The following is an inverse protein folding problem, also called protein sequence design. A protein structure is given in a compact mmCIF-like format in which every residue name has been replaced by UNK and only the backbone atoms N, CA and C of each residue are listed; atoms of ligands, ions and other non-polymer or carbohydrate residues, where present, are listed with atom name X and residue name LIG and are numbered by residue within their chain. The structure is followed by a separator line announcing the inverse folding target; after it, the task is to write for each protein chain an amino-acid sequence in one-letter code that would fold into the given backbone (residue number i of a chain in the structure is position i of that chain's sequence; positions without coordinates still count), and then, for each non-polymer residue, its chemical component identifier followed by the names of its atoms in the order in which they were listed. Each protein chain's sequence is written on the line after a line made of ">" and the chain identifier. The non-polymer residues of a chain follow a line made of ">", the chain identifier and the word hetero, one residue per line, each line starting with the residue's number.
data_IF_840479802623
#
_entry.id   IF_840479802623
#
_cell.length_a   1.000
_cell.length_b   1.000
_cell.length_c   1.000
_cell.angle_alpha   90.00
_cell.angle_beta   90.00
_cell.angle_gamma   90.00
#
_symmetry.space_group_name_H-M   'P 1'
#
loop_
_entity.id
_entity.type
_entity.pdbx_description
1 polymer ?
#
# COMPACT_ATOMS: atom_id res chain seq x y z
N UNK A 1 -39.42 7.00 12.79
CA UNK A 1 -39.60 8.21 13.67
C UNK A 1 -40.04 9.46 12.47
N UNK A 2 -40.89 9.95 12.99
CA UNK A 2 -42.15 10.92 12.69
C UNK A 2 -41.42 12.31 13.31
N UNK A 3 -41.60 13.54 12.43
CA UNK A 3 -41.69 14.46 12.30
C UNK A 3 -43.09 15.25 11.79
N UNK A 4 -43.91 15.22 12.96
CA UNK A 4 -45.20 16.37 12.74
C UNK A 4 -45.14 17.86 12.98
N UNK A 5 -44.90 18.81 12.32
CA UNK A 5 -45.01 19.88 12.70
C UNK A 5 -46.36 20.45 12.51
N UNK A 6 -47.00 20.18 13.89
CA UNK A 6 -48.23 21.55 13.55
C UNK A 6 -47.66 22.85 14.18
N UNK A 7 -48.61 23.86 13.61
CA UNK A 7 -48.57 24.99 13.84
C UNK A 7 -50.04 25.28 13.52
N UNK A 8 -50.87 25.66 15.18
CA UNK A 8 -51.79 26.18 15.22
C UNK A 8 -52.53 27.61 15.25
N UNK A 9 -52.93 27.92 14.72
CA UNK A 9 -53.68 29.42 14.53
C UNK A 9 -54.42 29.72 16.00
N UNK A 10 -54.35 30.10 17.19
CA UNK A 10 -55.21 30.82 18.00
C UNK A 10 -55.80 31.73 17.66
N UNK A 11 -56.85 31.93 17.34
CA UNK A 11 -58.50 32.95 17.68
C UNK A 11 -57.85 34.78 17.86
N UNK A 12 -58.11 35.43 17.25
CA UNK A 12 -58.45 36.83 17.70
C UNK A 12 -59.65 37.28 16.85
N UNK A 13 -60.88 37.16 18.04
CA UNK A 13 -61.66 37.64 18.47
C UNK A 13 -61.75 39.00 18.02
N UNK A 14 -62.61 39.93 16.84
CA UNK A 14 -62.59 41.40 16.62
C UNK A 14 -64.01 41.63 16.66
N UNK A 15 -64.76 42.01 17.94
CA UNK A 15 -65.80 43.25 18.42
C UNK A 15 -66.32 43.50 17.39
N UNK A 16 -67.74 43.46 18.01
CA UNK A 16 -68.83 44.47 18.18
C UNK A 16 -68.41 45.79 17.62
N UNK A 17 -69.05 46.53 16.48
CA UNK A 17 -69.13 47.79 16.58
C UNK A 17 -70.98 48.45 16.41
N UNK A 18 -71.46 48.35 17.72
CA UNK A 18 -72.59 48.95 17.93
C UNK A 18 -72.24 50.66 17.39
N UNK A 19 -73.48 51.43 16.24
CA UNK A 19 -72.94 52.51 16.53
C UNK A 19 -73.94 53.24 16.74
N UNK A 20 -73.90 54.64 16.31
CA UNK A 20 -74.50 55.77 17.17
C UNK A 20 -75.49 55.62 16.33
N UNK A 21 -76.69 56.25 16.19
CA UNK A 21 -77.99 56.55 15.27
C UNK A 21 -78.15 58.24 16.27
N UNK A 22 -77.41 59.45 14.80
CA UNK A 22 -77.79 61.02 14.99
C UNK A 22 -78.08 61.43 13.96
N UNK A 23 -79.03 62.59 13.74
CA UNK A 23 -79.69 62.44 12.96
C UNK A 23 -78.93 64.34 11.43
N UNK A 24 -78.97 63.95 10.42
CA UNK A 24 -78.38 64.75 9.47
C UNK A 24 -78.88 64.66 7.97
N UNK A 25 -79.91 64.76 7.91
CA UNK A 25 -80.18 65.04 6.22
C UNK A 25 -78.97 66.16 5.43
N UNK A 26 -77.81 65.61 5.04
CA UNK A 26 -76.81 66.35 4.13
C UNK A 26 -76.82 65.20 2.90
N UNK A 27 -76.93 65.71 1.40
CA UNK A 27 -76.78 65.47 -0.11
C UNK A 27 -75.83 63.91 0.45
N UNK A 28 -76.41 63.12 -0.32
CA UNK A 28 -76.35 61.53 -0.16
C UNK A 28 -75.05 61.39 -1.55
N UNK A 29 -73.83 61.48 -1.42
CA UNK A 29 -72.65 61.25 -2.74
C UNK A 29 -71.50 60.94 -1.68
N UNK A 30 -71.09 61.87 -0.29
CA UNK A 30 -69.62 61.69 0.44
C UNK A 30 -69.87 60.40 0.62
N UNK A 31 -70.82 59.67 1.48
CA UNK A 31 -70.54 58.27 1.96
C UNK A 31 -69.83 57.08 1.15
N UNK A 32 -70.51 57.30 0.23
CA UNK A 32 -70.71 56.63 -0.70
C UNK A 32 -68.87 56.18 -1.75
N UNK A 33 -68.96 57.69 -1.93
CA UNK A 33 -67.07 57.71 -2.52
C UNK A 33 -66.34 57.70 -1.72
N UNK A 34 -66.48 57.56 -0.85
CA UNK A 34 -65.46 56.87 1.03
C UNK A 34 -65.28 55.62 0.45
N UNK A 35 -66.30 54.74 0.60
CA UNK A 35 -66.39 53.51 1.04
C UNK A 35 -66.25 53.06 -0.61
N UNK A 36 -66.11 53.67 -1.67
CA UNK A 36 -65.47 53.38 -2.77
C UNK A 36 -63.92 53.17 -3.08
N UNK A 37 -63.66 54.62 -2.42
CA UNK A 37 -61.98 54.78 -2.25
C UNK A 37 -61.36 53.50 -0.98
N UNK A 38 -62.00 52.93 -0.11
CA UNK A 38 -60.85 51.92 0.48
C UNK A 38 -61.40 51.20 -0.35
N UNK A 39 -62.30 50.44 -1.08
CA UNK A 39 -62.81 49.39 -1.65
C UNK A 39 -61.56 49.52 -2.56
N UNK A 40 -61.07 50.12 -3.36
CA UNK A 40 -60.22 51.22 -4.41
C UNK A 40 -58.53 50.41 -3.66
N UNK A 41 -58.41 51.05 -2.77
CA UNK A 41 -57.09 50.96 -1.89
C UNK A 41 -57.07 49.00 -1.09
N UNK A 42 -57.86 48.62 -1.11
CA UNK A 42 -57.99 47.09 -1.02
C UNK A 42 -57.76 46.35 -1.91
N UNK A 43 -58.53 46.94 -3.23
CA UNK A 43 -58.27 46.00 -4.36
C UNK A 43 -56.56 46.54 -4.86
N UNK A 44 -55.98 47.67 -4.18
CA UNK A 44 -54.68 47.88 -4.60
C UNK A 44 -54.21 46.91 -4.20
N UNK A 45 -54.24 46.42 -2.60
CA UNK A 45 -53.35 46.19 -2.29
C UNK A 45 -53.29 44.80 -2.01
N UNK A 46 -54.86 43.99 -2.54
CA UNK A 46 -54.36 42.42 -2.90
C UNK A 46 -53.92 42.44 -4.31
N UNK A 47 -54.04 43.45 -5.00
CA UNK A 47 -53.26 43.14 -6.41
C UNK A 47 -51.85 43.11 -6.02
N UNK A 48 -51.19 43.82 -5.43
CA UNK A 48 -49.69 43.77 -4.56
C UNK A 48 -49.63 42.61 -4.51
N UNK A 49 -50.51 41.77 -3.15
CA UNK A 49 -50.30 40.95 -2.74
C UNK A 49 -50.01 39.98 -3.87
N UNK A 50 -50.96 39.81 -4.97
CA UNK A 50 -50.76 38.22 -5.70
C UNK A 50 -49.79 38.41 -6.54
N UNK A 51 -49.75 40.01 -7.12
CA UNK A 51 -48.07 40.02 -7.65
C UNK A 51 -47.41 39.89 -6.85
N UNK A 52 -46.57 40.09 -5.47
CA UNK A 52 -45.74 39.35 -4.69
C UNK A 52 -46.12 37.93 -4.69
N UNK A 53 -46.92 37.45 -4.11
CA UNK A 53 -46.95 35.86 -4.22
C UNK A 53 -46.87 35.17 -5.18
N UNK A 54 -47.19 35.48 -7.05
CA UNK A 54 -46.66 35.48 -7.82
C UNK A 54 -45.26 35.28 -8.79
N UNK A 55 -44.66 36.26 -8.08
CA UNK A 55 -42.84 36.32 -7.97
C UNK A 55 -42.39 36.00 -7.05
N UNK A 56 -42.72 35.19 -5.46
CA UNK A 56 -43.00 34.03 -4.86
C UNK A 56 -42.46 32.85 -5.59
N UNK A 57 -43.76 32.55 -6.09
CA UNK A 57 -44.35 30.78 -6.49
C UNK A 57 -43.16 30.60 -7.87
N UNK A 58 -42.96 31.86 -8.63
CA UNK A 58 -41.67 31.88 -9.53
C UNK A 58 -40.43 31.80 -9.26
N UNK A 59 -40.22 32.25 -8.39
CA UNK A 59 -38.35 31.76 -7.56
C UNK A 59 -38.45 30.39 -6.94
N UNK A 60 -39.54 30.00 -5.93
CA UNK A 60 -39.27 28.31 -5.85
C UNK A 60 -39.69 27.66 -6.73
N UNK A 61 -40.38 27.86 -8.14
CA UNK A 61 -40.28 27.04 -9.37
C UNK A 61 -38.83 27.15 -9.92
N UNK A 62 -38.19 28.11 -9.71
CA UNK A 62 -36.93 27.81 -10.42
C UNK A 62 -36.20 27.54 -9.48
N UNK A 63 -36.23 27.44 -7.79
CA UNK A 63 -35.23 26.96 -7.21
C UNK A 63 -35.59 25.11 -7.22
N UNK A 64 -36.89 24.53 -7.69
CA UNK A 64 -37.15 23.23 -7.35
C UNK A 64 -36.23 23.08 -9.38
N UNK A 65 -36.65 23.79 -10.18
CA UNK A 65 -35.83 23.75 -11.03
C UNK A 65 -34.35 23.35 -11.36
N UNK A 66 -33.75 23.88 -10.12
CA UNK A 66 -32.31 24.08 -9.81
C UNK A 66 -31.84 22.85 -9.20
N UNK A 67 -32.92 21.92 -8.13
CA UNK A 67 -32.71 20.89 -7.72
C UNK A 67 -33.00 19.44 -8.04
N UNK A 68 -33.74 19.52 -9.15
CA UNK A 68 -33.87 18.35 -9.53
C UNK A 68 -33.22 17.59 -10.74
N UNK A 69 -32.36 18.40 -10.89
CA UNK A 69 -30.62 17.97 -11.62
C UNK A 69 -30.12 17.48 -10.14
N UNK A 70 -29.69 17.91 -9.92
CA UNK A 70 -28.73 18.11 -8.63
C UNK A 70 -29.25 16.75 -7.60
N UNK A 71 -30.76 16.42 -7.46
CA UNK A 71 -31.40 15.02 -6.92
C UNK A 71 -30.62 13.84 -8.05
N UNK A 72 -30.83 14.03 -9.00
CA UNK A 72 -31.02 13.27 -10.41
C UNK A 72 -29.46 12.49 -9.93
N UNK A 73 -28.32 13.40 -10.28
CA UNK A 73 -26.70 13.39 -9.89
C UNK A 73 -26.44 12.82 -8.65
N UNK A 74 -27.30 12.81 -7.33
CA UNK A 74 -26.86 12.15 -6.18
C UNK A 74 -27.44 10.58 -6.36
N UNK A 75 -28.59 10.76 -6.96
CA UNK A 75 -29.32 9.08 -7.37
C UNK A 75 -27.74 8.67 -8.27
N UNK A 76 -27.65 9.13 -9.56
CA UNK A 76 -26.55 8.43 -10.32
C UNK A 76 -25.20 8.16 -9.48
N UNK A 77 -24.81 9.21 -8.89
CA UNK A 77 -23.34 8.98 -7.95
C UNK A 77 -23.84 7.95 -6.85
N UNK A 78 -24.83 7.22 -6.20
CA UNK A 78 -25.35 6.11 -5.37
C UNK A 78 -24.57 4.78 -5.91
N UNK A 79 -25.71 5.23 -6.99
CA UNK A 79 -25.35 3.51 -8.06
C UNK A 79 -23.58 3.55 -8.14
N UNK A 80 -23.41 4.54 -8.64
CA UNK A 80 -21.74 4.22 -9.31
C UNK A 80 -20.96 3.87 -7.54
N UNK A 81 -21.48 4.48 -6.45
CA UNK A 81 -20.87 4.20 -5.24
C UNK A 81 -20.98 2.21 -5.28
N UNK A 82 -22.31 2.27 -5.63
CA UNK A 82 -22.84 0.63 -5.06
C UNK A 82 -22.07 -0.31 -5.87
N UNK A 83 -22.08 0.31 -7.57
CA UNK A 83 -21.19 -0.94 -8.47
C UNK A 83 -19.69 -0.54 -7.83
N UNK A 84 -18.91 0.69 -7.34
CA UNK A 84 -17.29 0.35 -7.23
C UNK A 84 -17.49 -0.55 -5.74
N UNK A 85 -18.52 -0.80 -4.90
CA UNK A 85 -18.42 -1.33 -3.59
C UNK A 85 -18.64 -2.96 -3.93
N UNK A 86 -19.02 -3.04 -4.78
CA UNK A 86 -19.60 -4.59 -5.04
C UNK A 86 -17.73 -5.11 -6.12
N UNK A 87 -17.60 -4.59 -6.75
CA UNK A 87 -16.04 -4.44 -7.45
C UNK A 87 -14.99 -4.43 -6.57
N UNK A 88 -15.05 -3.21 -5.44
CA UNK A 88 -14.07 -3.96 -4.62
C UNK A 88 -14.12 -5.03 -4.02
N UNK A 89 -15.40 -5.10 -3.33
CA UNK A 89 -15.73 -6.20 -2.48
C UNK A 89 -15.04 -8.31 -3.51
N UNK A 90 -15.52 -8.51 -5.02
CA UNK A 90 -15.40 -8.88 -6.03
C UNK A 90 -13.42 -9.32 -6.02
N UNK A 91 -13.01 -8.05 -6.25
CA UNK A 91 -11.34 -8.18 -5.52
C UNK A 91 -10.82 -8.54 -4.65
N UNK A 92 -11.23 -8.23 -3.43
CA UNK A 92 -11.26 -8.19 -2.24
C UNK A 92 -11.19 -10.31 -2.22
N UNK A 93 -12.40 -10.56 -2.31
CA UNK A 93 -12.78 -12.51 -2.40
C UNK A 93 -11.67 -12.67 -3.28
N UNK A 94 -11.31 -11.86 -4.48
CA UNK A 94 -10.46 -12.69 -5.32
C UNK A 94 -9.38 -12.73 -5.10
N UNK A 95 -8.88 -11.30 -4.07
CA UNK A 95 -7.22 -11.60 -3.74
C UNK A 95 -7.20 -12.76 -2.49
N UNK A 96 -7.88 -12.73 -2.06
CA UNK A 96 -8.19 -13.67 -0.49
C UNK A 96 -8.21 -15.35 -1.29
N UNK A 97 -8.80 -15.42 -2.23
CA UNK A 97 -9.02 -16.46 -3.35
C UNK A 97 -7.67 -17.12 -3.75
N UNK A 98 -6.41 -15.93 -4.30
CA UNK A 98 -5.42 -16.08 -4.77
C UNK A 98 -4.09 -16.58 -3.51
N UNK A 99 -4.84 -15.62 -2.26
CA UNK A 99 -3.78 -16.09 -1.30
C UNK A 99 -4.30 -17.43 -0.41
N UNK A 100 -5.25 -17.76 -0.59
CA UNK A 100 -5.66 -19.12 -0.40
C UNK A 100 -5.54 -20.24 -1.39
N UNK A 101 -5.48 -20.22 -2.79
CA UNK A 101 -4.50 -20.49 -3.61
C UNK A 101 -2.96 -20.63 -3.12
N UNK A 102 -2.16 -21.34 -2.28
CA UNK A 102 -0.79 -21.64 -1.86
C UNK A 102 -0.60 -22.09 -3.65
N UNK A 103 0.05 -21.70 -4.43
CA UNK A 103 0.65 -22.21 -5.27
C UNK A 103 2.20 -22.83 -4.68
N UNK A 104 2.54 -23.80 -4.61
CA UNK A 104 3.37 -24.67 -4.03
C UNK A 104 4.41 -23.80 -4.27
N UNK A 105 5.18 -23.16 -3.09
CA UNK A 105 6.82 -22.19 -2.77
C UNK A 105 7.45 -22.74 -4.23
N UNK A 106 7.49 -22.04 -5.63
CA UNK A 106 8.85 -22.60 -6.34
C UNK A 106 9.85 -22.57 -5.83
N UNK A 107 10.98 -23.50 -5.96
CA UNK A 107 12.49 -22.81 -5.60
C UNK A 107 12.59 -21.70 -6.35
N UNK A 108 12.87 -20.69 -5.17
CA UNK A 108 13.48 -19.72 -5.58
C UNK A 108 14.93 -19.51 -5.98
N UNK A 109 15.69 -19.69 -7.68
CA UNK A 109 16.85 -19.26 -7.87
C UNK A 109 17.01 -17.94 -7.72
N UNK A 110 18.39 -17.58 -6.48
CA UNK A 110 18.90 -16.48 -6.10
C UNK A 110 19.20 -15.42 -7.47
N UNK A 111 19.77 -16.46 -8.66
CA UNK A 111 19.76 -15.78 -9.93
C UNK A 111 18.83 -14.91 -10.58
N UNK A 112 17.15 -15.18 -10.40
CA UNK A 112 15.97 -14.57 -10.70
C UNK A 112 15.95 -13.61 -9.65
N UNK A 113 15.94 -13.60 -8.67
CA UNK A 113 15.82 -12.69 -7.56
C UNK A 113 16.39 -11.19 -7.94
N UNK A 114 15.29 -10.32 -7.98
CA UNK A 114 15.43 -8.68 -8.73
C UNK A 114 16.68 -7.82 -7.44
N UNK A 115 17.44 -7.37 -8.16
CA UNK A 115 18.54 -6.68 -7.01
C UNK A 115 17.98 -5.96 -5.75
N UNK A 116 16.98 -5.33 -6.05
CA UNK A 116 16.54 -4.73 -5.08
C UNK A 116 15.62 -5.59 -3.90
N UNK A 117 15.05 -6.68 -4.06
CA UNK A 117 14.81 -7.95 -3.32
C UNK A 117 15.22 -8.42 -2.57
N UNK A 118 16.75 -8.76 -3.03
CA UNK A 118 17.72 -9.50 -2.88
C UNK A 118 18.28 -9.29 -1.59
N UNK A 119 18.08 -8.46 -0.69
CA UNK A 119 18.72 -7.94 0.97
C UNK A 119 17.85 -8.35 1.77
N UNK A 120 16.35 -8.40 1.41
CA UNK A 120 15.48 -8.59 2.07
C UNK A 120 15.45 -10.08 2.12
N UNK A 121 15.35 -11.29 0.86
CA UNK A 121 14.99 -12.60 0.77
C UNK A 121 16.34 -12.84 1.19
N UNK A 122 17.61 -12.58 1.51
CA UNK A 122 18.64 -13.05 2.06
C UNK A 122 18.47 -13.04 3.68
N UNK A 123 17.94 -11.96 4.14
CA UNK A 123 17.33 -11.85 5.61
C UNK A 123 16.54 -12.60 6.55
N UNK A 124 15.60 -12.72 5.15
CA UNK A 124 14.70 -14.32 5.80
C UNK A 124 14.60 -15.35 5.11
N UNK A 125 15.65 -15.69 4.12
CA UNK A 125 16.48 -17.10 4.42
C UNK A 125 17.56 -17.35 5.61
N UNK A 126 18.13 -16.61 6.04
CA UNK A 126 19.10 -16.48 7.18
C UNK A 126 18.39 -16.88 8.83
N UNK A 127 17.21 -15.87 8.21
CA UNK A 127 16.22 -16.52 9.38
C UNK A 127 15.55 -17.50 10.07
N UNK A 128 15.17 -18.04 8.17
CA UNK A 128 14.94 -19.39 8.48
C UNK A 128 15.87 -20.30 8.17
N UNK A 129 16.89 -20.40 8.00
CA UNK A 129 18.14 -21.17 8.60
C UNK A 129 18.44 -21.08 10.11
N UNK A 130 18.21 -20.58 10.60
CA UNK A 130 18.35 -19.96 12.06
C UNK A 130 16.84 -20.57 12.53
N UNK A 131 15.95 -20.26 12.79
CA UNK A 131 14.68 -20.12 13.27
C UNK A 131 14.17 -21.60 13.45
N UNK A 132 14.57 -21.98 11.98
CA UNK A 132 13.58 -23.13 11.70
C UNK A 132 14.65 -24.82 11.35
N UNK A 133 15.52 -24.73 10.67
CA UNK A 133 16.54 -25.29 10.15
C UNK A 133 17.39 -26.01 11.39
N UNK A 134 18.27 -24.91 11.98
CA UNK A 134 19.37 -25.30 13.41
C UNK A 134 18.09 -25.45 14.50
N UNK A 135 16.87 -25.19 14.63
CA UNK A 135 16.02 -25.57 15.81
C UNK A 135 15.39 -27.04 15.58
N UNK A 136 15.18 -27.32 14.44
CA UNK A 136 14.72 -28.93 13.99
C UNK A 136 15.79 -30.01 13.66
N UNK A 137 16.81 -29.21 13.11
CA UNK A 137 18.19 -30.16 13.37
C UNK A 137 19.78 -29.77 13.72
N UNK A 138 19.50 -29.44 15.15
CA UNK A 138 20.80 -29.34 15.62
C UNK A 138 22.02 -29.68 14.74
N UNK A 139 22.28 -30.31 15.05
CA UNK A 139 23.75 -30.95 13.74
C UNK A 139 24.08 -30.26 12.52
N UNK A 140 22.84 -29.69 11.47
CA UNK A 140 23.31 -28.78 10.76
C UNK A 140 23.59 -27.39 10.96
N UNK A 141 23.70 -26.95 12.40
CA UNK A 141 24.32 -26.13 12.61
C UNK A 141 25.88 -26.15 12.54
N UNK A 142 26.31 -27.27 12.99
CA UNK A 142 28.14 -27.97 12.99
C UNK A 142 27.91 -28.24 11.52
N UNK A 143 27.36 -28.67 10.44
CA UNK A 143 27.82 -29.06 9.16
C UNK A 143 27.65 -27.86 8.50
N UNK A 144 26.77 -27.30 8.63
CA UNK A 144 26.30 -26.31 7.34
C UNK A 144 27.43 -24.73 7.87
N UNK A 145 28.15 -24.58 7.50
CA UNK A 145 29.00 -23.91 7.57
C UNK A 145 29.16 -21.80 7.52
N UNK A 146 30.19 -21.59 8.55
CA UNK A 146 30.12 -19.57 8.23
C UNK A 146 29.44 -19.28 7.56
N UNK A 147 30.45 -19.36 5.90
CA UNK A 147 30.28 -18.55 5.12
C UNK A 147 29.90 -19.13 3.94
N UNK A 148 28.17 -19.81 4.29
CA UNK A 148 27.12 -20.42 3.52
C UNK A 148 26.30 -19.04 2.38
N UNK A 149 26.17 -17.93 3.05
CA UNK A 149 25.52 -16.88 2.23
C UNK A 149 26.33 -16.14 1.25
N UNK A 150 27.80 -16.46 1.63
CA UNK A 150 28.83 -16.20 0.56
C UNK A 150 28.95 -17.33 -0.71
N UNK A 151 28.58 -18.58 -0.80
CA UNK A 151 28.36 -19.50 -1.43
C UNK A 151 27.17 -19.41 -2.24
N UNK A 152 26.73 -19.02 -3.49
CA UNK A 152 25.86 -19.02 -4.03
C UNK A 152 24.87 -20.21 -4.17
N UNK A 153 25.53 -21.05 -4.31
CA UNK A 153 25.37 -22.49 -4.93
C UNK A 153 24.59 -22.95 -3.29
N UNK A 154 25.24 -23.19 -2.24
CA UNK A 154 24.86 -23.51 -0.88
C UNK A 154 22.93 -21.90 -0.56
N UNK A 155 23.38 -20.75 -0.86
CA UNK A 155 22.39 -20.10 -0.74
C UNK A 155 21.35 -20.55 -1.53
N UNK A 156 21.25 -21.36 -3.24
CA UNK A 156 20.43 -21.87 -3.64
C UNK A 156 19.77 -23.12 -3.61
N UNK A 157 20.71 -24.05 -2.81
CA UNK A 157 20.48 -25.67 -2.04
C UNK A 157 19.88 -24.72 -0.75
N UNK A 158 20.01 -24.07 0.20
CA UNK A 158 18.85 -23.53 1.43
C UNK A 158 17.87 -22.95 0.98
N UNK A 159 17.70 -22.41 -0.22
CA UNK A 159 16.40 -22.21 -0.54
C UNK A 159 15.78 -23.24 -1.27
N UNK A 160 16.25 -24.18 -1.83
CA UNK A 160 15.38 -25.53 -2.03
C UNK A 160 15.31 -26.29 -1.06
N UNK A 161 15.77 -25.97 0.21
CA UNK A 161 15.65 -27.01 1.69
C UNK A 161 14.89 -26.04 2.57
N UNK A 162 14.43 -24.85 2.07
CA UNK A 162 12.97 -24.03 2.70
C UNK A 162 11.49 -24.55 2.03
N UNK A 163 12.05 -24.44 1.01
CA UNK A 163 10.63 -24.80 -0.06
C UNK A 163 10.39 -26.44 0.06
N UNK A 164 11.00 -27.19 -0.11
CA UNK A 164 10.82 -28.68 0.41
C UNK A 164 10.05 -28.52 1.97
N UNK A 165 10.64 -27.89 2.89
CA UNK A 165 10.15 -28.11 3.73
C UNK A 165 8.72 -27.30 4.00
N UNK A 166 8.02 -26.33 3.53
CA UNK A 166 7.25 -25.76 2.99
C UNK A 166 6.26 -27.09 2.53
N UNK A 167 6.76 -27.52 1.53
CA UNK A 167 5.57 -28.64 1.33
C UNK A 167 5.63 -29.72 1.65
N UNK A 168 6.38 -30.10 2.81
CA UNK A 168 6.69 -31.58 3.73
C UNK A 168 5.68 -30.84 5.16
N UNK A 169 5.43 -30.10 5.61
CA UNK A 169 5.33 -29.65 6.94
C UNK A 169 4.13 -28.54 7.26
N UNK A 170 4.12 -27.37 6.01
CA UNK A 170 3.18 -26.22 6.04
C UNK A 170 2.03 -26.71 5.15
N UNK A 171 2.73 -27.02 3.87
CA UNK A 171 1.41 -27.14 3.09
C UNK A 171 0.13 -28.21 2.99
N UNK A 172 -1.19 -27.61 2.98
CA UNK A 172 -2.65 -28.18 3.17
C UNK A 172 -2.23 -29.79 2.74
N UNK A 173 -1.64 -29.89 1.85
CA UNK A 173 -1.08 -31.29 0.46
C UNK A 173 -0.07 -32.14 1.00
N UNK A 174 0.07 -31.68 2.34
CA UNK A 174 1.53 -32.24 2.95
C UNK A 174 1.18 -33.84 3.30
N UNK A 175 2.36 -34.52 2.67
CA UNK A 175 2.85 -36.32 2.98
C UNK A 175 3.67 -36.75 3.42
N UNK A 176 3.58 -37.62 3.90
CA UNK A 176 4.63 -38.91 4.53
C UNK A 176 5.59 -38.64 3.90
N UNK A 177 5.95 -38.71 2.60
CA UNK A 177 6.62 -38.81 1.19
C UNK A 177 7.65 -37.47 1.19
N UNK A 178 6.99 -36.39 1.53
CA UNK A 178 7.86 -35.25 1.61
C UNK A 178 8.47 -34.91 2.37
N UNK A 179 8.14 -35.57 3.70
CA UNK A 179 9.13 -35.10 5.21
C UNK A 179 10.49 -36.14 4.75
N UNK A 180 10.56 -37.07 4.29
CA UNK A 180 11.26 -38.00 4.15
C UNK A 180 12.24 -37.27 2.65
N UNK A 181 11.66 -37.09 1.53
CA UNK A 181 12.36 -35.92 0.64
C UNK A 181 13.13 -35.11 1.10
N UNK A 182 12.48 -34.04 1.80
CA UNK A 182 13.73 -33.36 3.13
C UNK A 182 14.37 -33.66 3.67
N UNK A 183 14.05 -34.76 4.00
CA UNK A 183 14.83 -34.95 5.03
C UNK A 183 16.68 -35.83 4.47
N UNK A 184 16.42 -36.43 3.40
CA UNK A 184 17.28 -37.09 2.02
C UNK A 184 18.28 -35.66 1.37
N UNK A 185 17.14 -34.71 1.13
CA UNK A 185 17.71 -33.30 0.66
C UNK A 185 18.74 -32.46 1.59
N UNK A 186 18.37 -32.65 3.03
CA UNK A 186 19.06 -32.07 4.25
C UNK A 186 20.53 -32.55 4.45
N UNK A 187 20.63 -34.11 4.00
CA UNK A 187 21.55 -35.01 4.40
C UNK A 187 22.24 -34.46 2.79
N UNK A 188 21.84 -34.81 2.23
CA UNK A 188 22.62 -34.33 0.68
C UNK A 188 23.15 -32.52 0.65
N UNK A 189 22.27 -31.60 1.08
CA UNK A 189 22.97 -30.29 1.27
C UNK A 189 23.88 -29.73 2.21
N UNK A 190 23.51 -31.07 3.68
CA UNK A 190 24.78 -30.64 4.64
C UNK A 190 26.48 -31.39 3.77
N UNK A 191 26.22 -32.13 3.25
CA UNK A 191 27.50 -32.90 2.44
C UNK A 191 27.91 -32.08 1.68
N UNK A 192 27.00 -31.43 0.89
CA UNK A 192 27.24 -30.26 -0.17
C UNK A 192 28.36 -29.55 0.27
N UNK A 193 27.99 -28.69 1.26
CA UNK A 193 27.99 -27.34 2.44
C UNK A 193 29.53 -28.16 2.55
N UNK A 194 29.70 -28.78 3.07
CA UNK A 194 31.04 -29.54 4.09
C UNK A 194 31.89 -29.56 2.82
N UNK A 195 31.47 -30.00 1.48
CA UNK A 195 32.35 -30.32 0.17
C UNK A 195 32.83 -28.76 -0.21
N UNK A 196 32.40 -28.12 -0.55
CA UNK A 196 32.43 -26.91 -0.97
C UNK A 196 32.86 -25.77 -0.43
N UNK A 197 32.87 -25.66 0.91
CA UNK A 197 33.96 -25.20 2.25
C UNK A 197 35.16 -25.26 2.70
N UNK A 198 35.38 -27.19 2.18
CA UNK A 198 36.51 -27.45 3.16
C UNK A 198 37.58 -26.69 2.85
N UNK A 199 37.87 -25.86 1.61
CA UNK A 199 39.42 -24.97 1.75
C UNK A 199 38.80 -23.54 1.62
N UNK A 200 37.68 -23.18 1.97
CA UNK A 200 36.81 -21.56 1.93
C UNK A 200 37.88 -20.83 2.43
N UNK A 201 38.79 -19.80 2.07
CA UNK A 201 39.74 -19.06 2.53
C UNK A 201 38.92 -18.23 3.60
N UNK A 202 39.03 -17.57 4.88
CA UNK A 202 38.36 -16.49 5.51
C UNK A 202 38.76 -15.38 5.02
N UNK A 203 38.14 -14.34 4.60
CA UNK A 203 38.18 -12.98 4.26
C UNK A 203 39.08 -12.36 4.27
N UNK A 204 40.11 -12.11 3.62
CA UNK A 204 41.28 -11.60 4.06
C UNK A 204 42.62 -12.17 4.16
N UNK A 205 42.38 -13.87 4.17
CA UNK A 205 43.38 -14.90 4.87
C UNK A 205 42.90 -16.43 4.09
N UNK A 206 44.17 -16.55 3.44
CA UNK A 206 45.14 -17.95 2.70
C UNK A 206 43.99 -19.23 4.04
N UNK A 207 43.75 -18.81 5.46
CA UNK A 207 43.42 -19.89 6.18
C UNK A 207 41.97 -20.30 6.00
N UNK A 208 41.65 -21.61 5.83
CA UNK A 208 40.40 -21.77 5.65
C UNK A 208 39.38 -21.06 7.38
N UNK A 209 38.35 -20.84 7.37
CA UNK A 209 37.64 -20.58 8.56
C UNK A 209 37.53 -21.55 9.10
N UNK A 210 37.25 -20.90 10.57
CA UNK A 210 37.09 -21.79 11.79
C UNK A 210 35.77 -22.12 11.80
N UNK A 211 34.87 -23.36 11.86
CA UNK A 211 33.75 -23.30 11.84
C UNK A 211 33.33 -23.51 13.58
N UNK A 212 32.56 -22.21 13.83
CA UNK A 212 32.19 -22.17 15.77
C UNK A 212 31.64 -22.99 16.23
N UNK A 213 31.62 -23.56 17.38
CA UNK A 213 30.86 -24.07 18.23
C UNK A 213 29.78 -23.96 18.72
N UNK A 214 30.12 -21.99 18.85
CA UNK A 214 28.76 -21.44 19.95
C UNK A 214 27.58 -21.32 19.00
N UNK A 215 26.49 -21.06 19.87
CA UNK A 215 25.19 -20.76 19.05
C UNK A 215 25.40 -19.64 18.54
N UNK A 216 25.01 -19.18 17.10
CA UNK A 216 25.96 -18.60 16.08
C UNK A 216 25.05 -17.93 15.29
N UNK A 217 25.18 -16.26 15.53
CA UNK A 217 24.55 -15.19 14.53
C UNK A 217 25.14 -14.88 13.56
N UNK A 218 24.38 -15.35 12.35
CA UNK A 218 24.80 -14.65 11.01
C UNK A 218 24.54 -13.54 10.55
N UNK A 219 24.20 -12.46 11.00
CA UNK A 219 23.89 -11.51 10.82
C UNK A 219 25.03 -10.42 10.27
N UNK A 220 25.84 -10.80 11.07
CA UNK A 220 27.23 -9.80 10.69
C UNK A 220 27.92 -10.55 9.58
N UNK A 221 27.80 -11.84 9.47
CA UNK A 221 28.06 -12.91 8.10
C UNK A 221 27.29 -12.22 6.55
N UNK A 222 26.27 -11.85 6.77
CA UNK A 222 25.59 -11.43 6.00
C UNK A 222 25.53 -10.05 5.69
N UNK A 223 26.23 -9.49 6.71
CA UNK A 223 26.34 -7.64 6.39
C UNK A 223 27.66 -7.83 5.80
N UNK A 224 28.99 -8.87 6.28
CA UNK A 224 29.73 -8.79 5.31
C UNK A 224 29.65 -9.14 3.91
N UNK A 225 28.78 -10.14 3.46
CA UNK A 225 28.31 -10.91 2.19
C UNK A 225 27.84 -9.66 1.22
N UNK A 226 27.26 -9.09 2.09
CA UNK A 226 26.43 -7.95 1.45
C UNK A 226 27.27 -6.90 1.12
N UNK A 227 28.37 -6.44 1.83
CA UNK A 227 29.62 -5.48 1.62
C UNK A 227 30.23 -5.51 0.67
N UNK A 228 30.81 -7.30 0.39
CA UNK A 228 31.84 -7.65 -0.59
C UNK A 228 30.36 -7.38 -2.35
N UNK A 229 29.26 -7.28 -2.15
CA UNK A 229 28.70 -7.28 -3.14
C UNK A 229 28.46 -6.12 -3.93
N UNK A 230 28.54 -5.21 -3.09
CA UNK A 230 28.70 -3.95 -3.44
C UNK A 230 30.11 -3.52 -3.71
N UNK A 231 30.93 -3.92 -3.18
CA UNK A 231 32.06 -3.62 -3.72
C UNK A 231 32.34 -3.97 -5.04
N UNK A 232 32.24 -5.11 -5.00
CA UNK A 232 32.39 -5.81 -6.53
C UNK A 232 31.11 -4.82 -7.59
N UNK A 233 30.25 -4.44 -7.14
CA UNK A 233 29.13 -4.07 -8.02
C UNK A 233 30.56 -2.36 -8.65
N UNK A 234 30.68 -2.21 -7.33
CA UNK A 234 31.22 -0.82 -7.24
C UNK A 234 32.59 -0.82 -8.17
N UNK A 235 33.85 -2.14 -8.44
CA UNK A 235 34.71 -2.48 -9.16
C UNK A 235 34.38 -2.40 -10.79
N UNK A 236 33.18 -3.11 -10.84
CA UNK A 236 32.66 -3.25 -12.59
C UNK A 236 32.15 -1.86 -12.88
N UNK A 237 31.54 -0.73 -12.33
CA UNK A 237 31.34 0.33 -12.33
C UNK A 237 32.28 0.86 -12.66
N UNK A 238 33.46 0.97 -11.82
CA UNK A 238 34.50 2.30 -11.97
C UNK A 238 35.71 1.11 -13.25
N UNK A 239 35.64 -0.25 -13.71
CA UNK A 239 36.22 -0.41 -14.73
C UNK A 239 35.61 -0.06 -15.73
N UNK A 240 34.27 -0.08 -16.06
CA UNK A 240 33.29 0.42 -17.03
C UNK A 240 33.59 1.68 -17.15
N UNK A 241 33.55 2.76 -16.34
CA UNK A 241 33.81 3.89 -16.29
C UNK A 241 35.27 4.70 -17.14
N UNK A 242 36.12 4.00 -16.46
CA UNK A 242 37.66 3.75 -17.26
C UNK A 242 38.03 3.43 -18.46
N UNK A 243 37.37 2.30 -19.25
CA UNK A 243 37.58 1.38 -20.22
C UNK A 243 37.47 2.59 -21.33
N UNK A 244 38.32 2.47 -22.22
CA UNK A 244 38.45 3.07 -23.57
C UNK A 244 37.61 2.90 -24.74
N UNK A 245 36.87 1.83 -24.51
CA UNK A 245 35.76 1.61 -25.81
C UNK A 245 34.67 1.86 -25.33
N UNK A 246 34.55 1.63 -23.99
CA UNK A 246 33.01 2.13 -23.36
C UNK A 246 32.90 3.47 -23.94
N UNK A 247 31.33 3.68 -24.44
CA UNK A 247 30.53 5.17 -25.21
C UNK A 247 30.66 5.80 -24.22
N UNK A 248 31.06 7.43 -24.29
CA UNK A 248 31.62 8.46 -23.52
C UNK A 248 30.27 8.69 -22.53
N UNK A 249 29.30 8.30 -23.38
CA UNK A 249 27.51 8.63 -22.34
C UNK A 249 27.40 7.50 -21.23
N UNK A 250 27.76 6.10 -21.09
CA UNK A 250 27.41 5.20 -20.94
C UNK A 250 28.77 5.24 -19.43
N UNK A 251 30.09 5.57 -19.93
CA UNK A 251 31.05 6.14 -18.84
C UNK A 251 30.90 7.31 -18.26
N UNK A 252 29.81 8.16 -18.50
CA UNK A 252 29.56 9.17 -17.62
C UNK A 252 28.22 8.70 -16.50
N UNK A 253 27.44 8.02 -16.83
CA UNK A 253 26.37 7.22 -16.48
C UNK A 253 26.98 6.02 -15.32
N UNK A 254 27.62 5.19 -15.29
CA UNK A 254 28.59 4.28 -14.70
C UNK A 254 29.60 5.02 -13.75
N UNK A 255 30.19 6.35 -14.04
CA UNK A 255 30.75 6.96 -12.74
C UNK A 255 30.20 7.93 -11.79
N UNK A 256 28.69 8.35 -12.50
CA UNK A 256 27.64 9.00 -11.75
C UNK A 256 27.07 7.65 -10.92
N UNK A 257 27.15 6.39 -11.19
CA UNK A 257 26.30 5.52 -10.57
C UNK A 257 27.60 5.11 -9.42
N UNK A 258 28.28 5.12 -9.54
CA UNK A 258 29.59 4.88 -8.57
C UNK A 258 29.65 5.70 -7.59
N UNK A 259 29.67 7.35 -7.80
CA UNK A 259 29.41 8.20 -6.84
C UNK A 259 28.22 7.75 -6.66
N UNK A 260 27.33 7.20 -6.87
CA UNK A 260 25.99 7.10 -5.95
C UNK A 260 25.93 6.61 -4.70
N UNK A 261 26.52 5.14 -5.14
CA UNK A 261 27.01 3.66 -4.20
C UNK A 261 27.37 4.33 -3.49
N UNK A 262 28.71 5.14 -3.66
CA UNK A 262 29.75 5.42 -2.51
C UNK A 262 29.15 6.39 -0.99
N UNK A 263 28.43 7.18 -1.40
CA UNK A 263 27.56 7.66 -0.48
C UNK A 263 26.41 7.20 0.29
N UNK A 264 25.48 6.35 -0.95
CA UNK A 264 24.51 5.75 -0.17
C UNK A 264 25.00 4.49 0.75
N UNK A 265 25.83 4.21 0.51
CA UNK A 265 26.16 2.59 1.10
C UNK A 265 27.35 3.41 2.47
N UNK A 266 27.76 4.74 2.15
CA UNK A 266 28.88 5.19 3.17
C UNK A 266 30.03 4.26 3.30
N UNK A 267 30.66 3.68 1.62
CA UNK A 267 31.71 3.18 1.09
C UNK A 267 32.80 4.47 1.32
N UNK A 268 33.92 3.59 1.90
CA UNK A 268 35.16 4.77 2.04
C UNK A 268 35.72 4.68 0.95
N UNK A 269 36.95 5.25 0.28
CA UNK A 269 38.09 4.55 -0.77
C UNK A 269 39.21 4.04 0.21
N UNK A 270 39.09 4.05 1.52
CA UNK A 270 40.04 3.58 2.15
C UNK A 270 39.89 1.98 2.10
N UNK A 271 38.41 1.83 2.33
CA UNK A 271 37.53 0.18 2.24
C UNK A 271 37.67 -0.63 0.25
N UNK A 272 37.40 0.51 0.07
CA UNK A 272 37.50 0.22 -1.79
C UNK A 272 38.98 -0.13 -2.40
N UNK A 273 39.92 0.33 -1.84
CA UNK A 273 41.09 -0.01 -2.11
C UNK A 273 41.64 -1.00 -1.45
N UNK A 274 41.37 -1.47 -0.13
CA UNK A 274 41.62 -2.67 0.53
C UNK A 274 41.40 -3.97 -0.76
N UNK A 275 39.77 -3.65 -0.83
CA UNK A 275 39.31 -4.53 -1.48
C UNK A 275 39.63 -4.82 -2.80
N UNK A 276 40.37 -3.60 -3.50
CA UNK A 276 40.77 -4.14 -5.07
C UNK A 276 42.57 -4.55 -4.60
N UNK A 277 43.07 -4.29 -3.25
CA UNK A 277 44.15 -4.92 -2.92
C UNK A 277 43.52 -6.51 -2.30
N UNK A 278 43.06 -7.24 -1.84
CA UNK A 278 42.47 -8.33 -1.64
C UNK A 278 42.40 -8.98 -2.94
N UNK A 279 41.81 -8.52 -4.23
CA UNK A 279 41.57 -9.07 -5.17
C UNK A 279 43.00 -9.39 -6.27
N UNK A 280 44.25 -8.62 -6.07
CA UNK A 280 45.41 -8.44 -6.31
C UNK A 280 46.35 -9.89 -6.05
N UNK A 281 45.88 -10.43 -4.70
CA UNK A 281 46.89 -11.27 -3.71
C UNK A 281 46.02 -12.77 -4.11
#
# INVERSE_FOLDING_TARGET
>A
MGWAWGRGVSEEYLGDIAGPADDGRASGVGPVMSAVAAVSVDVGRVRALVEQLTAEHAAAARQLGRLMPLAAKVEQLQMQLEQLAEETEQLSAHVEQMATQELPSRPVDWAHVPSDARQDWMVELAAWVRDVLFTGWPHAMEELPSCWPLHRDLVNDCAVLRTTYDAAYESADARAHHAVDFRRLLEDVLRSAAARTRGCPTQGSDRPHPVPRSARDDIDQVHAAQRLGLLAELRALVEQANHPSTPQSLRTEAAEHAKRLFRQHGITQEEYTAYEQMLRR
#
